data_IF_515852015312
#
_entry.id   IF_515852015312
#
_cell.length_a   1.000
_cell.length_b   1.000
_cell.length_c   1.000
_cell.angle_alpha   90.00
_cell.angle_beta   90.00
_cell.angle_gamma   90.00
#
_symmetry.space_group_name_H-M   'P 1'
#
loop_
_entity.id
_entity.type
_entity.pdbx_description
1 polymer ?
#
# COMPACT_ATOMS: atom_id res chain seq x y z
N UNK A 1 17.11 -15.64 -16.92
CA UNK A 1 16.75 -16.73 -16.09
C UNK A 1 16.95 -16.70 -14.47
N UNK A 2 18.04 -15.23 -14.52
CA UNK A 2 19.39 -15.47 -12.86
C UNK A 2 18.16 -14.58 -11.94
N UNK A 3 16.78 -13.67 -12.09
CA UNK A 3 16.23 -13.34 -11.33
C UNK A 3 14.99 -14.30 -10.32
N UNK A 4 14.55 -14.74 -11.04
CA UNK A 4 13.82 -15.90 -10.05
C UNK A 4 14.35 -16.61 -9.43
N UNK A 5 15.55 -17.16 -9.50
CA UNK A 5 16.28 -17.71 -8.33
C UNK A 5 16.97 -16.91 -7.17
N UNK A 6 16.93 -15.98 -7.63
CA UNK A 6 17.56 -14.59 -6.57
C UNK A 6 16.32 -14.48 -5.60
N UNK A 7 15.25 -14.77 -6.22
CA UNK A 7 13.98 -14.64 -5.34
C UNK A 7 14.17 -15.10 -4.48
N UNK A 8 14.32 -16.75 -4.88
CA UNK A 8 13.71 -17.95 -4.06
C UNK A 8 13.50 -18.59 -4.84
N UNK A 9 12.73 -18.22 -6.09
CA UNK A 9 11.44 -19.07 -6.71
C UNK A 9 12.32 -19.99 -7.72
N UNK A 10 11.42 -21.11 -7.92
CA UNK A 10 11.61 -22.08 -9.35
C UNK A 10 11.97 -21.60 -10.79
N UNK A 11 12.58 -22.19 -11.24
CA UNK A 11 12.63 -21.05 -12.98
C UNK A 11 10.98 -20.93 -13.55
N UNK A 12 9.94 -22.09 -13.41
CA UNK A 12 9.11 -22.30 -13.86
C UNK A 12 7.58 -20.71 -13.10
N UNK A 13 7.75 -20.81 -11.82
CA UNK A 13 7.15 -19.97 -11.07
C UNK A 13 7.65 -18.48 -11.30
N UNK A 14 8.78 -18.10 -11.30
CA UNK A 14 9.00 -17.08 -11.61
C UNK A 14 9.44 -16.12 -12.87
N UNK A 15 9.04 -17.13 -13.86
CA UNK A 15 8.67 -16.77 -15.25
C UNK A 15 7.53 -16.26 -15.08
N UNK A 16 6.31 -16.59 -14.69
CA UNK A 16 5.03 -16.52 -14.69
C UNK A 16 4.74 -15.23 -13.80
N UNK A 17 5.36 -15.34 -12.63
CA UNK A 17 5.24 -14.17 -11.48
C UNK A 17 5.77 -12.84 -12.13
N UNK A 18 7.04 -13.08 -12.42
CA UNK A 18 7.43 -11.30 -13.58
C UNK A 18 6.92 -11.08 -14.40
N UNK A 19 5.83 -11.99 -14.98
CA UNK A 19 5.37 -11.56 -16.36
C UNK A 19 4.08 -10.82 -15.84
N UNK A 20 3.37 -11.50 -14.59
CA UNK A 20 1.98 -11.48 -13.87
C UNK A 20 2.31 -9.93 -13.51
N UNK A 21 3.51 -9.55 -13.01
CA UNK A 21 3.80 -8.59 -11.93
C UNK A 21 3.93 -7.12 -13.36
N UNK A 22 4.26 -7.54 -14.33
CA UNK A 22 4.40 -6.08 -15.60
C UNK A 22 3.09 -6.42 -16.19
N UNK A 23 2.26 -7.54 -16.58
CA UNK A 23 1.45 -7.50 -17.29
C UNK A 23 0.07 -7.42 -17.13
N UNK A 24 0.12 -7.80 -15.45
CA UNK A 24 -1.78 -7.72 -14.98
C UNK A 24 -1.81 -7.17 -13.78
N UNK A 25 -0.59 -6.39 -13.52
CA UNK A 25 -0.78 -5.53 -12.99
C UNK A 25 -0.92 -5.55 -11.14
N UNK A 26 -0.65 -7.04 -10.86
CA UNK A 26 -0.24 -7.20 -9.39
C UNK A 26 0.73 -7.09 -9.11
N UNK A 27 0.62 -6.85 -7.61
CA UNK A 27 0.97 -6.63 -7.03
C UNK A 27 2.20 -7.64 -6.27
N UNK A 28 3.54 -7.49 -6.19
CA UNK A 28 4.37 -8.09 -5.10
C UNK A 28 3.99 -8.51 -3.76
N UNK A 29 4.20 -9.60 -3.36
CA UNK A 29 3.86 -9.82 -1.54
C UNK A 29 5.01 -9.46 -0.90
N UNK A 30 5.06 -8.76 0.39
CA UNK A 30 5.61 -8.14 1.16
C UNK A 30 7.01 -8.64 1.07
N UNK A 31 7.45 -10.02 0.96
CA UNK A 31 8.66 -10.42 1.55
C UNK A 31 9.30 -10.56 -0.10
N UNK A 32 8.60 -10.68 -1.32
CA UNK A 32 9.24 -10.55 -2.77
C UNK A 32 9.76 -9.07 -2.90
N UNK A 33 8.72 -7.89 -2.00
CA UNK A 33 8.83 -6.37 -2.68
C UNK A 33 9.88 -6.37 -2.13
N UNK A 34 10.34 -6.53 -0.69
CA UNK A 34 11.34 -6.48 0.05
C UNK A 34 12.90 -6.99 -0.67
N UNK A 35 12.34 -7.98 -1.14
CA UNK A 35 13.42 -8.81 -2.23
C UNK A 35 14.21 -8.20 -2.60
N UNK A 36 12.69 -7.49 -3.49
CA UNK A 36 13.20 -6.60 -4.85
C UNK A 36 13.99 -5.50 -5.01
N UNK A 37 13.66 -4.66 -3.43
CA UNK A 37 14.06 -3.66 -3.65
C UNK A 37 15.61 -4.01 -3.17
N UNK A 38 15.97 -4.42 -2.31
CA UNK A 38 16.97 -5.10 -1.80
C UNK A 38 18.09 -5.35 -2.84
N UNK A 39 17.46 -6.10 -3.64
CA UNK A 39 18.54 -6.90 -4.84
C UNK A 39 18.60 -5.69 -6.23
N UNK A 40 18.07 -4.62 -6.61
CA UNK A 40 17.81 -3.24 -7.36
C UNK A 40 18.29 -2.06 -6.28
N UNK A 41 18.76 -2.13 -5.43
CA UNK A 41 19.57 -1.30 -4.88
C UNK A 41 18.78 -0.54 -4.38
N UNK A 42 17.11 -0.34 -4.17
CA UNK A 42 16.25 1.01 -4.12
C UNK A 42 16.37 1.33 -3.19
N UNK A 43 16.40 2.86 -2.87
CA UNK A 43 16.25 4.06 -1.44
C UNK A 43 14.71 3.58 -1.03
N UNK A 44 14.00 2.89 -0.89
CA UNK A 44 12.45 2.41 -0.95
C UNK A 44 12.53 0.96 -0.31
N UNK A 45 11.93 0.74 1.01
CA UNK A 45 11.53 -0.67 2.01
C UNK A 45 11.40 -1.46 0.71
N UNK A 46 10.23 -1.10 0.02
CA UNK A 46 9.69 -2.17 -0.75
C UNK A 46 9.44 -1.11 -2.60
N UNK A 47 9.75 -2.51 -3.33
CA UNK A 47 9.21 -2.47 -4.33
C UNK A 47 8.57 -1.77 -5.29
N UNK A 48 8.81 -0.51 -5.57
CA UNK A 48 7.50 0.44 -5.91
C UNK A 48 6.03 -0.46 -5.33
N UNK A 49 5.79 -0.06 -4.59
CA UNK A 49 4.85 -0.52 -3.68
C UNK A 49 4.30 0.21 -2.73
N UNK A 50 3.56 1.56 -2.82
CA UNK A 50 2.95 3.16 -2.30
C UNK A 50 2.31 2.04 -1.32
N UNK A 51 1.96 0.95 -1.48
CA UNK A 51 0.58 0.90 -0.02
C UNK A 51 1.58 -0.02 0.72
N UNK A 52 2.55 -0.91 0.58
CA UNK A 52 3.24 -1.50 2.04
C UNK A 52 3.83 -0.07 2.83
N UNK A 53 4.62 0.92 1.72
CA UNK A 53 5.00 2.11 2.71
C UNK A 53 4.11 2.96 3.22
N UNK A 54 2.86 2.86 2.77
CA UNK A 54 1.50 3.84 3.71
C UNK A 54 1.40 2.84 5.21
N UNK A 55 0.93 1.17 4.87
CA UNK A 55 0.67 0.98 6.23
C UNK A 55 1.60 0.80 7.17
N UNK A 56 3.02 1.41 6.80
CA UNK A 56 4.27 0.71 7.75
C UNK A 56 4.88 2.34 8.03
N UNK A 57 4.20 3.17 7.17
CA UNK A 57 4.33 4.97 7.88
C UNK A 57 3.56 5.76 8.57
N UNK A 58 2.98 4.86 9.56
CA UNK A 58 1.29 5.25 10.73
C UNK A 58 0.42 5.94 10.04
N UNK A 59 -0.19 5.26 9.01
CA UNK A 59 -1.43 5.92 8.43
C UNK A 59 -2.38 6.15 9.32
N UNK A 60 -2.80 5.47 10.11
CA UNK A 60 -3.68 5.79 10.78
C UNK A 60 -3.41 7.54 11.49
N UNK A 61 -2.42 7.90 11.88
CA UNK A 61 -1.76 9.55 12.30
C UNK A 61 -1.90 10.47 10.80
N UNK A 62 -1.86 9.81 9.99
CA UNK A 62 -1.66 10.53 8.66
C UNK A 62 -3.02 10.69 8.26
N UNK A 63 -4.17 9.69 8.30
CA UNK A 63 -5.81 9.59 8.61
C UNK A 63 -6.12 10.77 8.88
N UNK A 64 -5.72 10.91 10.43
CA UNK A 64 -6.06 11.79 11.25
C UNK A 64 -5.83 12.97 11.22
N UNK A 65 -4.56 13.06 10.45
CA UNK A 65 -3.82 14.42 10.29
C UNK A 65 -5.09 15.18 9.53
N UNK A 66 -4.85 14.21 8.21
CA UNK A 66 -5.93 15.01 6.57
C UNK A 66 -7.04 15.37 7.58
N UNK A 67 -7.79 14.55 8.25
CA UNK A 67 -9.39 14.70 8.32
C UNK A 67 -9.46 16.26 9.65
N UNK A 68 -8.35 16.35 10.35
CA UNK A 68 -8.19 17.56 11.11
C UNK A 68 -8.04 18.83 10.28
N UNK A 69 -7.03 18.77 9.53
CA UNK A 69 -6.81 19.71 8.51
C UNK A 69 -7.73 20.31 7.62
N UNK A 70 -8.64 19.06 6.96
CA UNK A 70 -9.67 19.89 6.61
C UNK A 70 -11.17 19.96 7.12
N UNK A 71 -10.95 20.27 8.65
CA UNK A 71 -12.00 20.42 9.71
C UNK A 71 -13.22 19.40 9.31
N UNK A 72 -12.91 17.80 8.92
CA UNK A 72 -14.00 16.63 8.83
C UNK A 72 -14.13 16.11 10.07
N UNK A 73 -15.82 15.84 10.00
CA UNK A 73 -15.72 15.16 10.89
C UNK A 73 -15.67 13.50 10.34
N UNK A 74 -14.85 12.35 11.23
CA UNK A 74 -15.08 10.85 10.92
C UNK A 74 -16.20 10.19 10.03
N UNK A 75 -17.29 10.70 10.03
CA UNK A 75 -18.52 10.24 9.23
C UNK A 75 -18.38 11.21 8.17
N UNK A 76 -17.83 12.20 7.92
CA UNK A 76 -17.86 12.89 6.50
C UNK A 76 -16.48 12.72 5.85
N UNK A 77 -15.27 12.43 6.34
CA UNK A 77 -14.28 11.54 5.95
C UNK A 77 -14.44 10.16 5.70
N UNK A 78 -14.99 9.56 6.36
CA UNK A 78 -15.82 8.15 5.74
C UNK A 78 -16.89 8.21 4.46
N UNK A 79 -17.38 9.04 4.21
CA UNK A 79 -18.07 9.40 2.96
C UNK A 79 -17.14 9.57 1.87
N UNK A 80 -16.24 10.63 2.01
CA UNK A 80 -15.36 11.34 1.04
C UNK A 80 -14.49 9.41 0.42
N UNK A 81 -14.17 8.74 1.09
CA UNK A 81 -13.21 7.39 1.22
C UNK A 81 -14.43 6.53 0.44
N UNK A 82 -15.71 6.44 0.31
CA UNK A 82 -16.67 5.98 0.13
C UNK A 82 -16.81 4.60 1.37
N UNK A 83 -16.57 4.44 2.74
CA UNK A 83 -16.74 3.49 3.89
C UNK A 83 -17.60 3.92 4.98
N UNK A 84 -17.90 3.20 5.37
CA UNK A 84 -18.73 3.06 6.59
C UNK A 84 -18.01 3.96 7.72
N UNK A 85 -18.67 4.46 8.68
CA UNK A 85 -17.90 5.33 9.74
C UNK A 85 -17.27 4.30 10.32
N UNK A 86 -17.85 3.13 10.66
CA UNK A 86 -16.98 2.52 11.45
C UNK A 86 -15.65 2.07 10.80
N UNK A 87 -15.83 1.65 9.71
CA UNK A 87 -14.40 0.89 8.59
C UNK A 87 -13.25 2.61 9.08
N UNK A 88 -13.65 3.63 8.49
CA UNK A 88 -12.62 4.69 9.00
C UNK A 88 -12.27 4.60 10.82
N UNK A 89 -13.44 4.94 11.26
CA UNK A 89 -12.90 4.76 13.00
C UNK A 89 -12.03 3.56 13.12
N UNK A 90 -11.77 2.41 12.26
CA UNK A 90 -10.99 1.34 12.65
C UNK A 90 -9.88 1.88 12.42
N UNK A 91 -9.55 2.37 10.70
CA UNK A 91 -8.45 2.76 10.58
C UNK A 91 -7.86 3.52 10.99
N UNK A 92 -8.34 4.78 11.69
CA UNK A 92 -8.15 6.01 12.41
C UNK A 92 -7.44 5.57 13.94
N UNK A 93 -7.83 4.51 14.53
CA UNK A 93 -7.73 4.02 15.48
C UNK A 93 -6.86 2.77 15.78
N UNK A 94 -5.61 2.41 14.32
CA UNK A 94 -5.43 0.96 13.77
C UNK A 94 -5.86 -0.18 14.40
N UNK A 95 -7.70 -0.23 14.85
CA UNK A 95 -7.83 -1.32 14.97
C UNK A 95 -7.92 -2.70 13.62
N UNK A 96 -7.97 -2.12 12.68
CA UNK A 96 -7.71 -2.92 11.58
C UNK A 96 -7.23 -2.30 10.30
N UNK A 97 -5.89 -2.86 9.64
CA UNK A 97 -5.13 -2.96 8.93
C UNK A 97 -6.33 -2.21 7.63
N UNK A 98 -6.20 -1.52 6.65
CA UNK A 98 -6.78 -1.20 5.75
C UNK A 98 -6.33 -1.37 4.52
N UNK A 99 -7.28 -2.37 3.99
CA UNK A 99 -7.24 -2.98 2.45
C UNK A 99 -6.25 -2.42 1.49
N UNK A 100 -5.79 -2.87 0.69
CA UNK A 100 -4.92 -2.35 -0.86
C UNK A 100 -6.45 -1.17 -1.25
N UNK A 101 -7.49 -1.85 -1.62
CA UNK A 101 -8.62 -1.40 -1.95
C UNK A 101 -9.31 -0.28 -1.32
N UNK A 102 -9.41 -0.31 0.23
CA UNK A 102 -9.37 0.83 0.62
C UNK A 102 -8.46 2.01 0.38
N UNK A 103 -7.00 1.36 0.64
CA UNK A 103 -5.97 2.89 0.57
C UNK A 103 -6.18 3.23 -0.95
N UNK A 104 -6.71 2.67 -2.22
CA UNK A 104 -7.04 3.04 -3.71
C UNK A 104 -7.83 4.10 -3.99
N UNK A 105 -8.87 3.84 -2.94
CA UNK A 105 -10.10 4.73 -2.82
C UNK A 105 -9.88 5.88 -1.94
N UNK A 106 -8.83 5.99 -1.06
CA UNK A 106 -8.24 7.35 -0.49
C UNK A 106 -7.36 7.94 -0.87
N UNK A 107 -6.32 7.28 -1.58
CA UNK A 107 -4.54 7.50 -2.08
C UNK A 107 -5.37 9.15 -2.66
N UNK A 108 -6.08 9.05 -3.66
CA UNK A 108 -6.65 10.51 -4.46
C UNK A 108 -6.88 11.43 -3.92
N UNK A 109 -6.92 11.70 -2.34
CA UNK A 109 -7.39 12.42 -1.86
C UNK A 109 -6.05 13.12 -0.69
N UNK A 110 -5.30 11.68 -0.44
CA UNK A 110 -4.05 12.20 0.06
C UNK A 110 -2.55 12.42 -0.50
N UNK A 111 -2.34 12.22 -1.78
CA UNK A 111 -1.62 12.63 -2.61
C UNK A 111 -0.89 13.93 -2.63
N UNK A 112 -1.82 14.82 -2.63
CA UNK A 112 -1.08 16.24 -2.18
C UNK A 112 -0.36 16.10 -1.25
N UNK A 113 -0.60 15.39 -0.22
CA UNK A 113 -0.04 15.23 1.78
C UNK A 113 1.46 14.19 1.15
N UNK A 114 1.63 13.70 0.18
CA UNK A 114 2.59 12.62 0.46
C UNK A 114 3.43 12.63 -0.39
N UNK A 115 3.99 14.21 -0.54
CA UNK A 115 5.05 15.04 -1.41
C UNK A 115 5.79 15.52 -0.50
#
# INVERSE_FOLDING_TARGET
MDLALKLGLNKKQGRYLIKDYETRGIYPSREISIKLATLFSTNTTYFYDDYYEFINKNYSNLLKSWRKKNNLTQKQAAAYAKVTYETWNSWENNRTIISRTGYHKFKKYIYKYLR
#
